data_IF_461139261424
#
_entry.id   IF_461139261424
#
_cell.length_a   1.000
_cell.length_b   1.000
_cell.length_c   1.000
_cell.angle_alpha   90.00
_cell.angle_beta   90.00
_cell.angle_gamma   90.00
#
_symmetry.space_group_name_H-M   'P 1'
#
loop_
_entity.id
_entity.type
_entity.pdbx_description
1 polymer ?
#
# COMPACT_ATOMS: atom_id res chain seq x y z
N UNK A 1 3.10 -11.99 5.19
CA UNK A 1 2.35 -11.14 4.53
C UNK A 1 1.36 -11.86 3.34
N UNK A 2 0.25 -11.72 3.70
CA UNK A 2 -0.90 -12.38 2.51
C UNK A 2 -1.56 -11.44 1.51
N UNK A 3 -1.54 -11.47 0.70
CA UNK A 3 -2.07 -10.57 -0.74
C UNK A 3 -3.05 -11.71 -1.62
N UNK A 4 -3.97 -12.03 -1.63
CA UNK A 4 -4.73 -13.08 -2.43
C UNK A 4 -5.30 -12.33 -3.29
N UNK A 5 -5.55 -13.02 -4.00
CA UNK A 5 -6.44 -12.63 -5.89
C UNK A 5 -7.01 -14.04 -6.18
N UNK A 6 -8.27 -13.53 -6.60
CA UNK A 6 -8.77 -14.86 -6.88
C UNK A 6 -8.80 -14.72 -8.90
N UNK A 7 -8.17 -15.06 -9.65
CA UNK A 7 -7.63 -15.33 -10.68
C UNK A 7 -8.71 -15.97 -12.01
N UNK A 8 -9.69 -15.12 -12.41
CA UNK A 8 -10.48 -15.90 -13.59
C UNK A 8 -10.03 -15.36 -15.10
N UNK A 9 -10.90 -15.69 -15.67
CA UNK A 9 -10.84 -14.87 -17.04
C UNK A 9 -12.05 -14.40 -17.39
N UNK A 10 -12.04 -13.24 -18.40
CA UNK A 10 -13.20 -12.86 -19.04
C UNK A 10 -14.38 -13.81 -19.77
N UNK A 11 -13.84 -14.77 -20.33
CA UNK A 11 -14.08 -15.53 -21.04
C UNK A 11 -15.01 -16.78 -19.94
N UNK A 12 -14.10 -17.36 -19.20
CA UNK A 12 -14.83 -18.11 -18.36
C UNK A 12 -15.96 -17.65 -17.62
N UNK A 13 -15.64 -16.55 -17.47
CA UNK A 13 -17.10 -15.62 -16.27
C UNK A 13 -17.59 -15.39 -17.32
N UNK A 14 -18.06 -15.36 -18.70
CA UNK A 14 -18.93 -15.02 -19.60
C UNK A 14 -19.43 -16.19 -19.94
N UNK A 15 -18.85 -17.43 -19.98
CA UNK A 15 -19.38 -18.69 -20.23
C UNK A 15 -20.39 -19.06 -19.15
N UNK A 16 -20.26 -18.39 -18.23
CA UNK A 16 -21.90 -18.94 -17.10
C UNK A 16 -21.96 -20.17 -16.85
N UNK A 17 -20.89 -20.95 -16.79
CA UNK A 17 -20.86 -22.34 -15.90
C UNK A 17 -21.71 -22.22 -14.81
N UNK A 18 -22.80 -22.91 -14.89
CA UNK A 18 -23.66 -22.95 -12.97
C UNK A 18 -22.74 -23.41 -12.29
N UNK A 19 -21.56 -23.52 -12.35
CA UNK A 19 -20.87 -24.21 -11.10
C UNK A 19 -19.42 -23.78 -10.65
N UNK A 20 -19.11 -22.71 -10.67
CA UNK A 20 -17.23 -22.97 -11.60
C UNK A 20 -16.82 -21.62 -11.64
N UNK A 21 -16.71 -20.87 -10.04
CA UNK A 21 -15.40 -20.17 -9.97
C UNK A 21 -14.31 -21.07 -10.60
N UNK A 22 -14.58 -20.99 -12.42
CA UNK A 22 -13.50 -21.54 -13.15
C UNK A 22 -11.72 -20.46 -12.45
N UNK A 23 -11.52 -19.84 -11.57
CA UNK A 23 -9.95 -19.62 -11.22
C UNK A 23 -9.95 -20.08 -9.65
N UNK A 24 -8.77 -19.50 -9.76
CA UNK A 24 -8.60 -20.29 -8.13
C UNK A 24 -7.62 -19.29 -7.37
N UNK A 25 -7.09 -18.74 -5.59
CA UNK A 25 -6.75 -17.97 -5.21
C UNK A 25 -5.09 -18.49 -5.42
N UNK A 26 -4.62 -16.59 -5.74
CA UNK A 26 -3.26 -16.69 -5.86
C UNK A 26 -2.74 -15.64 -4.40
N UNK A 27 -2.05 -16.21 -3.89
CA UNK A 27 -1.07 -15.05 -3.02
C UNK A 27 -0.34 -14.37 -4.17
N UNK A 28 -0.22 -13.06 -4.39
CA UNK A 28 0.66 -12.14 -4.98
C UNK A 28 2.72 -12.31 -3.95
N UNK A 29 2.31 -12.54 -2.98
CA UNK A 29 3.49 -12.14 -2.61
C UNK A 29 3.85 -13.17 -2.25
N UNK A 30 4.25 -14.54 -2.73
CA UNK A 30 4.73 -15.68 -3.19
C UNK A 30 5.03 -15.58 -4.28
N UNK A 31 5.37 -14.55 -5.28
CA UNK A 31 5.99 -14.46 -6.54
C UNK A 31 6.86 -13.01 -6.35
N UNK A 32 8.06 -13.53 -6.85
CA UNK A 32 9.04 -12.57 -6.83
C UNK A 32 8.50 -10.93 -7.77
N UNK A 33 8.35 -11.03 -8.47
CA UNK A 33 7.79 -10.45 -9.92
C UNK A 33 6.34 -10.29 -10.23
N UNK A 34 6.16 -9.33 -10.40
CA UNK A 34 4.77 -9.07 -11.40
C UNK A 34 5.04 -9.85 -12.73
N UNK A 35 6.12 -10.68 -13.44
CA UNK A 35 6.25 -11.17 -13.96
C UNK A 35 6.21 -12.62 -13.88
N UNK A 36 6.32 -12.63 -13.15
CA UNK A 36 6.45 -14.09 -12.27
C UNK A 36 5.06 -14.62 -11.95
N UNK A 37 4.10 -13.75 -11.27
CA UNK A 37 2.99 -13.68 -10.86
C UNK A 37 2.18 -13.91 -12.24
N UNK A 38 2.16 -12.95 -13.29
CA UNK A 38 1.56 -13.03 -14.69
C UNK A 38 1.39 -14.79 -15.17
N UNK A 39 2.59 -15.14 -15.21
CA UNK A 39 3.41 -16.76 -15.88
C UNK A 39 2.56 -17.42 -14.69
N UNK A 40 2.36 -17.48 -13.78
CA UNK A 40 1.03 -18.17 -12.82
C UNK A 40 -0.11 -18.38 -13.35
N UNK A 41 -0.57 -16.71 -13.19
CA UNK A 41 -1.96 -17.11 -14.01
C UNK A 41 -2.22 -17.25 -15.26
N UNK A 42 -1.06 -17.19 -16.26
CA UNK A 42 -1.25 -17.95 -17.99
C UNK A 42 -1.14 -19.57 -17.17
N UNK A 43 -0.67 -19.96 -16.54
CA UNK A 43 -0.21 -21.59 -16.17
C UNK A 43 -1.60 -22.05 -15.74
N UNK A 44 -1.95 -21.44 -14.71
CA UNK A 44 -3.69 -21.75 -14.06
C UNK A 44 -4.91 -21.77 -15.31
N UNK A 45 -4.29 -20.31 -16.14
CA UNK A 45 -5.74 -20.61 -17.45
C UNK A 45 -5.14 -21.02 -18.69
N UNK A 46 -3.98 -21.88 -18.91
CA UNK A 46 -3.52 -22.61 -20.04
C UNK A 46 -4.19 -23.35 -20.98
N UNK A 47 -5.24 -23.58 -20.90
CA UNK A 47 -6.57 -24.13 -21.73
C UNK A 47 -7.00 -22.72 -22.69
N UNK A 48 -6.44 -21.85 -22.01
CA UNK A 48 -7.11 -20.55 -23.06
C UNK A 48 -5.67 -19.89 -24.14
N UNK A 49 -5.69 -19.60 -25.34
CA UNK A 49 -4.56 -19.33 -26.13
C UNK A 49 -4.38 -17.77 -25.46
N UNK A 50 -4.88 -16.72 -25.17
CA UNK A 50 -4.64 -15.55 -25.05
C UNK A 50 -5.53 -15.42 -23.85
N UNK A 51 -5.07 -15.88 -22.42
CA UNK A 51 -6.01 -15.38 -21.47
C UNK A 51 -6.43 -14.13 -21.29
N UNK A 52 -7.55 -13.27 -20.77
CA UNK A 52 -7.85 -11.87 -20.38
C UNK A 52 -8.13 -12.09 -18.94
N UNK A 53 -7.35 -12.17 -18.03
CA UNK A 53 -7.19 -11.75 -16.51
C UNK A 53 -8.14 -11.20 -16.17
N UNK A 54 -9.30 -11.83 -15.23
CA UNK A 54 -10.11 -11.14 -14.40
C UNK A 54 -9.67 -11.20 -13.09
N UNK A 55 -9.84 -10.10 -12.08
CA UNK A 55 -9.13 -10.51 -10.92
C UNK A 55 -10.41 -10.17 -10.20
N UNK A 56 -11.81 -10.89 -10.13
CA UNK A 56 -12.70 -11.48 -9.45
C UNK A 56 -13.00 -10.72 -7.83
N UNK A 57 -11.96 -11.23 -6.81
CA UNK A 57 -11.89 -10.88 -5.42
C UNK A 57 -10.51 -10.92 -5.17
N UNK A 58 -10.30 -10.26 -3.80
CA UNK A 58 -9.26 -9.59 -3.26
C UNK A 58 -9.38 -9.94 -1.87
N UNK A 59 -8.35 -10.63 -1.12
CA UNK A 59 -8.15 -11.09 0.62
C UNK A 59 -6.75 -10.32 0.21
N UNK A 60 -6.40 -9.30 1.24
CA UNK A 60 -5.35 -8.72 1.35
C UNK A 60 -5.08 -8.53 3.39
N UNK A 61 -3.89 -8.71 4.08
CA UNK A 61 -3.77 -8.61 5.12
C UNK A 61 -3.95 -7.28 5.19
N UNK A 62 -4.62 -6.33 6.19
CA UNK A 62 -4.95 -5.63 6.71
C UNK A 62 -3.54 -4.41 6.48
N UNK A 63 -2.58 -4.58 6.59
CA UNK A 63 -1.34 -3.67 6.80
C UNK A 63 -1.15 -3.30 5.33
N UNK A 64 -1.55 -4.26 4.35
CA UNK A 64 -1.10 -3.85 3.08
C UNK A 64 -2.60 -3.47 2.35
N UNK A 65 -3.74 -3.75 2.92
CA UNK A 65 -5.10 -3.36 2.17
C UNK A 65 -4.91 -1.77 1.56
N UNK A 66 -4.94 -1.40 1.92
CA UNK A 66 -4.74 0.01 1.79
C UNK A 66 -4.39 0.57 1.06
N UNK A 67 -2.93 0.00 0.72
CA UNK A 67 -2.06 0.44 -0.42
C UNK A 67 -2.16 -0.39 -1.94
N UNK A 68 -2.35 -2.09 -1.56
CA UNK A 68 -2.84 -2.82 -3.02
C UNK A 68 -4.54 -2.66 -3.54
N UNK A 69 -5.32 -1.70 -2.64
CA UNK A 69 -6.85 -1.24 -3.12
C UNK A 69 -6.44 -0.17 -3.61
N UNK A 70 -5.38 0.20 -4.18
CA UNK A 70 -5.05 1.78 -5.17
C UNK A 70 -4.25 0.66 -5.95
N UNK A 71 -3.26 -0.49 -6.36
CA UNK A 71 -2.67 -1.07 -7.36
C UNK A 71 -3.57 -2.24 -7.80
N UNK A 72 -4.58 -2.96 -7.60
CA UNK A 72 -5.30 -3.62 -7.90
C UNK A 72 -6.75 -3.52 -8.01
N UNK A 73 -6.73 -3.28 -9.50
CA UNK A 73 -8.57 -2.77 -10.03
C UNK A 73 -8.90 -3.65 -11.16
N UNK A 74 -9.94 -4.44 -10.65
CA UNK A 74 -10.40 -5.30 -11.86
C UNK A 74 -9.73 -6.06 -12.56
N UNK A 75 -9.32 -5.76 -13.71
CA UNK A 75 -8.43 -6.59 -14.79
C UNK A 75 -6.79 -6.23 -14.74
N UNK A 76 -6.57 -5.30 -13.69
CA UNK A 76 -5.23 -4.64 -13.89
C UNK A 76 -4.74 -4.80 -12.25
N UNK A 77 -3.23 -5.81 -12.39
CA UNK A 77 -2.88 -5.41 -11.22
C UNK A 77 -1.59 -5.03 -11.90
N UNK A 78 -1.15 -3.32 -11.11
CA UNK A 78 -0.07 -2.77 -11.01
C UNK A 78 1.38 -3.08 -10.53
N UNK A 79 2.58 -3.19 -11.28
CA UNK A 79 3.41 -3.80 -11.04
C UNK A 79 4.31 -3.49 -9.37
N UNK A 80 3.99 -2.08 -9.00
CA UNK A 80 4.24 -1.48 -8.27
C UNK A 80 3.67 -2.08 -6.85
N UNK A 81 3.08 -3.05 -6.60
CA UNK A 81 2.38 -4.06 -5.41
C UNK A 81 3.71 -4.54 -5.13
N UNK A 82 4.87 -5.06 -5.77
CA UNK A 82 5.78 -5.91 -5.30
C UNK A 82 6.45 -4.51 -4.67
N UNK A 83 6.81 -3.44 -5.58
CA UNK A 83 7.72 -2.36 -3.74
C UNK A 83 6.90 -2.46 -2.93
N UNK A 84 5.53 -2.59 -3.06
CA UNK A 84 4.60 -2.65 -1.42
C UNK A 84 5.15 -4.54 -0.71
N UNK A 85 5.35 -5.06 -1.26
CA UNK A 85 5.64 -6.27 -0.36
C UNK A 85 6.87 -5.37 0.18
N UNK A 86 7.98 -5.33 -0.06
CA UNK A 86 9.39 -4.94 0.62
C UNK A 86 9.24 -3.84 1.81
N UNK A 87 8.31 -3.54 1.48
CA UNK A 87 8.03 -2.37 2.85
C UNK A 87 7.94 -2.94 3.91
N UNK A 88 8.70 -2.10 4.93
CA UNK A 88 8.33 -2.46 6.43
C UNK A 88 7.27 -1.81 7.17
N UNK A 89 6.76 -1.84 8.07
CA UNK A 89 5.78 -0.80 8.59
C UNK A 89 5.75 0.75 8.50
N UNK A 90 6.88 0.98 8.97
CA UNK A 90 7.35 2.02 8.54
C UNK A 90 6.96 2.66 7.13
N UNK A 91 7.42 1.98 6.29
CA UNK A 91 7.52 2.20 5.24
C UNK A 91 6.45 2.32 4.41
N UNK A 92 5.11 1.21 5.22
CA UNK A 92 3.77 1.86 4.19
C UNK A 92 3.02 2.43 4.93
N UNK A 93 3.24 3.17 6.14
CA UNK A 93 2.58 4.04 6.77
C UNK A 93 3.45 5.36 5.84
N UNK A 94 4.24 5.33 5.55
CA UNK A 94 4.99 6.68 5.06
C UNK A 94 4.52 6.95 3.33
N UNK A 95 4.39 5.48 2.98
CA UNK A 95 3.79 5.96 1.45
C UNK A 95 2.27 5.81 1.20
N UNK A 96 1.33 5.07 2.46
CA UNK A 96 0.03 5.90 2.85
C UNK A 96 -0.20 7.42 2.89
N UNK A 97 0.95 8.13 4.02
CA UNK A 97 0.70 9.29 4.00
C UNK A 97 1.04 10.13 3.28
N UNK A 98 1.93 9.47 2.11
CA UNK A 98 2.12 10.25 0.92
C UNK A 98 1.21 10.43 0.12
N UNK A 99 0.40 9.45 -0.19
CA UNK A 99 -0.65 9.82 -0.82
C UNK A 99 -1.78 10.23 -0.54
N UNK A 100 -2.16 10.18 0.74
CA UNK A 100 -3.35 10.79 1.76
C UNK A 100 -2.96 11.91 1.53
N UNK A 101 -1.65 12.63 1.99
CA UNK A 101 -1.61 14.78 2.17
C UNK A 101 -1.16 14.81 1.18
N UNK A 102 -0.64 14.76 0.20
CA UNK A 102 0.78 15.10 -0.96
C UNK A 102 -0.26 14.78 -2.30
N UNK A 103 0.01 13.69 -2.75
CA UNK A 103 -0.25 13.59 -3.96
C UNK A 103 -0.33 11.41 -4.20
N UNK A 104 -1.83 11.47 -4.79
CA UNK A 104 -2.07 9.86 -4.86
C UNK A 104 -1.69 9.07 -6.26
N UNK A 105 -0.84 10.50 -7.35
CA UNK A 105 -0.14 9.76 -8.50
C UNK A 105 0.98 9.42 -8.48
N UNK A 106 1.72 9.73 -7.01
CA UNK A 106 3.06 9.41 -7.16
C UNK A 106 3.35 7.84 -6.65
N UNK A 107 4.15 7.56 -7.60
CA UNK A 107 4.58 5.91 -7.13
C UNK A 107 5.01 5.20 -5.93
N UNK A 108 4.95 4.43 -5.81
CA UNK A 108 5.27 3.89 -4.56
C UNK A 108 6.71 3.72 -4.07
N UNK A 109 7.73 3.86 -4.48
CA UNK A 109 9.08 4.65 -4.87
C UNK A 109 9.08 6.34 -4.09
N UNK A 110 8.48 6.52 -5.23
CA UNK A 110 8.61 8.58 -4.60
C UNK A 110 7.77 8.74 -3.92
N UNK A 111 6.58 8.13 -3.58
CA UNK A 111 5.76 8.04 -2.03
C UNK A 111 6.69 7.73 -0.98
N UNK A 112 6.83 6.41 -0.71
CA UNK A 112 7.84 6.55 0.36
C UNK A 112 9.17 7.43 0.56
N UNK A 113 9.75 8.09 -0.40
CA UNK A 113 10.38 9.32 0.01
C UNK A 113 10.07 10.22 0.14
N UNK A 114 8.80 10.71 0.25
CA UNK A 114 8.17 11.74 0.52
C UNK A 114 7.58 11.54 1.58
N UNK A 115 7.67 10.68 1.98
CA UNK A 115 6.43 10.29 3.37
C UNK A 115 7.62 10.17 4.37
N UNK A 116 8.78 9.67 3.84
CA UNK A 116 10.19 9.72 4.77
C UNK A 116 10.38 10.95 5.10
N UNK A 117 10.52 12.28 4.38
CA UNK A 117 10.50 13.06 4.73
C UNK A 117 9.92 13.95 5.87
N UNK A 118 8.75 13.51 6.07
CA UNK A 118 7.34 13.79 7.25
C UNK A 118 7.75 13.36 8.60
N UNK A 119 8.02 11.66 7.93
CA UNK A 119 7.94 10.94 9.64
C UNK A 119 8.78 11.30 10.47
N UNK A 120 7.69 11.22 11.47
CA UNK A 120 8.73 11.47 12.98
C UNK A 120 8.55 10.57 13.98
N UNK A 121 7.87 9.20 13.56
CA UNK A 121 7.71 8.28 14.65
C UNK A 121 6.65 7.89 14.94
N UNK A 122 6.60 6.25 15.16
CA UNK A 122 5.25 5.85 15.89
C UNK A 122 5.27 6.09 17.24
N UNK A 123 3.90 5.76 17.95
CA UNK A 123 3.73 6.07 19.05
C UNK A 123 2.76 4.96 19.82
N UNK A 124 3.24 4.70 20.75
CA UNK A 124 2.27 3.35 21.20
C UNK A 124 1.63 4.23 22.47
N UNK A 125 2.05 5.31 23.24
CA UNK A 125 1.62 5.95 24.40
C UNK A 125 0.09 6.45 24.32
N UNK A 126 -0.20 7.47 25.19
CA UNK A 126 -1.35 8.21 25.53
C UNK A 126 -1.30 9.15 24.44
N UNK A 127 -2.69 9.74 23.38
CA UNK A 127 -2.45 10.80 22.68
C UNK A 127 -1.96 11.81 23.05
N UNK A 128 -1.79 12.31 24.29
CA UNK A 128 -0.71 13.64 25.26
C UNK A 128 0.26 13.88 24.23
N UNK A 129 0.84 12.68 24.94
CA UNK A 129 2.50 12.55 24.73
C UNK A 129 2.96 12.55 23.25
N UNK A 130 2.09 12.39 22.30
CA UNK A 130 2.51 12.46 20.66
C UNK A 130 2.27 14.09 20.81
N UNK A 131 1.01 14.61 21.17
CA UNK A 131 0.98 15.85 20.73
C UNK A 131 2.12 17.08 21.17
N UNK A 132 2.88 16.50 22.04
CA UNK A 132 3.76 17.36 22.68
C UNK A 132 5.19 17.32 22.17
N UNK A 133 5.54 16.16 21.76
CA UNK A 133 6.78 15.93 21.16
C UNK A 133 6.75 16.49 20.02
N UNK A 134 5.05 16.26 19.16
CA UNK A 134 5.24 16.81 17.82
C UNK A 134 5.09 18.35 17.72
N UNK A 135 4.56 19.11 19.37
CA UNK A 135 4.26 20.40 18.81
C UNK A 135 6.24 20.88 18.99
N UNK A 136 6.63 20.47 20.10
CA UNK A 136 8.18 20.83 20.25
C UNK A 136 9.11 20.89 18.88
N UNK A 137 8.73 19.56 18.25
CA UNK A 137 9.86 20.03 16.69
C UNK A 137 9.12 20.94 15.87
N UNK A 138 8.28 21.09 16.15
CA UNK A 138 7.15 21.83 15.43
C UNK A 138 7.84 23.61 15.90
N UNK A 139 7.52 24.00 17.34
CA UNK A 139 8.42 24.95 17.52
C UNK A 139 9.82 25.62 17.33
N UNK A 140 10.42 24.57 18.01
CA UNK A 140 11.79 24.50 17.75
C UNK A 140 12.26 25.26 16.31
N UNK A 141 11.10 25.14 14.54
CA UNK A 141 11.14 25.55 14.00
C UNK A 141 10.91 26.86 13.55
N UNK A 142 10.38 27.38 14.65
CA UNK A 142 9.06 28.42 14.05
C UNK A 142 9.68 29.56 14.97
N UNK A 143 10.00 30.91 14.45
CA UNK A 143 10.51 31.71 15.32
C UNK A 143 9.62 32.25 16.52
N UNK A 144 9.83 32.64 17.52
CA UNK A 144 9.60 33.61 18.48
C UNK A 144 8.25 32.13 19.17
N UNK A 145 8.53 30.82 18.86
CA UNK A 145 7.62 29.91 19.61
C UNK A 145 7.59 29.83 21.04
N UNK A 146 6.90 29.38 21.75
CA UNK A 146 6.73 28.91 22.72
C UNK A 146 6.48 27.45 23.40
N UNK A 147 7.21 27.19 24.40
CA UNK A 147 7.17 25.81 24.63
C UNK A 147 6.19 25.65 25.35
N UNK A 148 4.83 24.52 24.80
CA UNK A 148 3.77 24.30 25.42
C UNK A 148 4.19 23.75 26.75
N UNK A 149 5.34 22.53 27.35
CA UNK A 149 5.44 22.03 28.42
C UNK A 149 6.16 23.20 29.51
N UNK A 150 7.13 23.99 29.19
CA UNK A 150 7.96 24.90 30.11
C UNK A 150 7.72 26.37 29.80
N UNK A 151 6.89 27.02 29.20
CA UNK A 151 6.63 28.18 28.58
C UNK A 151 7.86 29.14 28.28
N UNK A 152 8.74 27.98 27.71
CA UNK A 152 9.68 28.69 27.08
C UNK A 152 9.97 29.57 25.87
N UNK A 153 10.53 30.33 25.74
CA UNK A 153 10.24 31.42 24.02
C UNK A 153 11.38 29.92 23.12
N UNK A 154 11.25 29.97 22.45
CA UNK A 154 12.17 29.39 21.48
C UNK A 154 12.41 30.68 20.18
N UNK A 155 13.54 30.11 19.91
CA UNK A 155 14.47 31.21 19.33
C UNK A 155 14.85 30.64 17.91
N UNK A 156 14.61 31.22 16.82
CA UNK A 156 14.90 30.95 15.56
C UNK A 156 16.18 31.54 14.90
N UNK A 157 17.00 31.47 14.65
CA UNK A 157 17.88 32.02 13.76
C UNK A 157 18.29 32.22 12.09
#
# INVERSE_FOLDING_TARGET
MYAGVYVGTYKKYNEGNDNKLAGKWLDMSDYDSYDDFIAACKELHKDEDEPEFMFQDFDFDSEVRPLLKQLVKGSQVDPQAWDVFELDSEGLTCVLAAWGNYDSDLSVKEALEEGRKSYIGSYDSEPGDYVYDFLEEILKALPGSVDPKTGELYRTY
#
